data_IF_819387570137
#
_entry.id   IF_819387570137
#
_cell.length_a   1.000
_cell.length_b   1.000
_cell.length_c   1.000
_cell.angle_alpha   90.00
_cell.angle_beta   90.00
_cell.angle_gamma   90.00
#
_symmetry.space_group_name_H-M   'P 1'
#
loop_
_entity.id
_entity.type
_entity.pdbx_description
1 polymer ?
#
# COMPACT_ATOMS: atom_id res chain seq x y z
N UNK A 1 -5.31 18.98 13.11
CA UNK A 1 -6.73 19.25 12.04
C UNK A 1 -6.91 17.72 11.96
N UNK A 2 -7.66 17.63 12.91
CA UNK A 2 -8.98 15.82 12.57
C UNK A 2 -9.60 15.86 11.14
N UNK A 3 -9.09 15.02 10.45
CA UNK A 3 -9.48 14.46 9.28
C UNK A 3 -10.55 13.71 9.51
N UNK A 4 -11.96 14.41 9.31
CA UNK A 4 -13.15 13.39 9.91
C UNK A 4 -13.05 12.25 8.38
N UNK A 5 -12.67 11.05 8.72
CA UNK A 5 -13.24 9.83 7.58
C UNK A 5 -14.32 10.13 7.11
N UNK A 6 -14.92 10.11 5.86
CA UNK A 6 -15.55 10.20 5.12
C UNK A 6 -16.15 8.71 4.87
N UNK A 7 -16.39 7.96 5.85
CA UNK A 7 -17.04 6.68 5.40
C UNK A 7 -18.80 6.55 5.34
N UNK A 8 -19.27 5.63 4.08
CA UNK A 8 -20.08 5.95 3.94
C UNK A 8 -21.01 5.52 5.24
N UNK A 9 -22.26 6.54 5.34
CA UNK A 9 -23.05 6.25 5.97
C UNK A 9 -23.85 5.13 6.38
N UNK A 10 -23.14 4.32 7.33
CA UNK A 10 -23.70 2.65 7.55
C UNK A 10 -24.35 3.01 8.13
N UNK A 11 -25.59 2.43 8.13
CA UNK A 11 -27.12 2.12 8.29
C UNK A 11 -26.68 1.99 10.04
N UNK A 12 -26.55 2.99 11.09
CA UNK A 12 -26.45 2.33 12.32
C UNK A 12 -27.61 1.93 12.77
N UNK A 13 -27.22 0.64 13.75
CA UNK A 13 -28.64 0.07 14.68
C UNK A 13 -28.53 0.67 16.00
N UNK A 14 -29.22 0.93 16.36
CA UNK A 14 -29.58 1.17 18.21
C UNK A 14 -29.91 0.03 18.61
N UNK A 15 -29.20 -0.13 19.73
CA UNK A 15 -29.35 -1.49 20.99
C UNK A 15 -31.40 -2.04 21.24
N UNK A 16 -32.21 -1.06 21.30
CA UNK A 16 -33.52 -1.69 21.08
C UNK A 16 -33.89 -2.32 19.55
N UNK A 17 -33.58 -1.33 18.64
CA UNK A 17 -33.42 -1.61 17.15
C UNK A 17 -33.23 -3.13 17.42
N UNK A 18 -31.96 -3.66 17.63
CA UNK A 18 -31.10 -4.46 17.41
C UNK A 18 -31.71 -6.04 18.54
N UNK A 19 -31.98 -5.62 19.46
CA UNK A 19 -32.46 -6.24 20.93
C UNK A 19 -34.25 -7.02 20.31
N UNK A 20 -34.74 -6.10 19.56
CA UNK A 20 -36.27 -6.51 18.95
C UNK A 20 -35.57 -7.76 17.68
N UNK A 21 -34.67 -6.95 16.94
CA UNK A 21 -34.43 -8.37 15.90
C UNK A 21 -33.92 -9.47 16.41
N UNK A 22 -33.22 -9.43 17.78
CA UNK A 22 -32.86 -10.74 18.19
C UNK A 22 -33.44 -11.50 19.14
N UNK A 23 -34.72 -10.77 19.41
CA UNK A 23 -35.61 -11.34 19.98
C UNK A 23 -34.96 -11.60 21.80
N UNK A 24 -34.36 -10.27 22.16
CA UNK A 24 -33.97 -10.21 23.45
C UNK A 24 -33.93 -9.03 24.13
N UNK A 25 -33.58 -8.68 25.36
CA UNK A 25 -33.81 -7.61 25.99
C UNK A 25 -32.89 -6.85 25.93
N UNK A 26 -33.27 -5.31 26.31
CA UNK A 26 -31.97 -4.52 25.07
C UNK A 26 -31.01 -4.43 27.06
N UNK A 27 -31.18 -4.85 27.97
CA UNK A 27 -29.89 -5.12 29.34
C UNK A 27 -29.55 -6.62 28.69
N UNK A 28 -30.09 -7.21 27.82
CA UNK A 28 -29.25 -8.14 27.46
C UNK A 28 -28.17 -8.15 26.25
N UNK A 29 -28.24 -7.30 25.47
CA UNK A 29 -27.29 -6.94 24.70
C UNK A 29 -26.07 -5.73 25.57
N UNK A 30 -26.41 -5.26 26.26
CA UNK A 30 -25.73 -4.48 27.25
C UNK A 30 -24.95 -5.26 28.11
N UNK A 31 -25.46 -6.58 28.87
CA UNK A 31 -24.73 -7.47 29.42
C UNK A 31 -23.77 -8.59 28.26
N UNK A 32 -24.07 -8.63 26.92
CA UNK A 32 -23.66 -9.03 26.22
C UNK A 32 -22.10 -8.44 25.75
N UNK A 33 -22.70 -7.24 25.15
CA UNK A 33 -21.52 -6.14 25.30
C UNK A 33 -19.97 -5.74 26.39
N UNK A 34 -20.55 -6.05 27.72
CA UNK A 34 -19.82 -6.00 28.70
C UNK A 34 -19.11 -6.95 28.76
N UNK A 35 -19.92 -8.52 28.50
CA UNK A 35 -19.09 -9.37 28.35
C UNK A 35 -17.68 -9.62 27.61
N UNK A 36 -18.20 -9.42 26.12
CA UNK A 36 -16.58 -9.06 25.25
C UNK A 36 -15.50 -7.78 25.44
N UNK A 37 -16.35 -7.34 26.42
CA UNK A 37 -15.04 -6.01 26.59
C UNK A 37 -14.26 -6.75 27.87
N UNK A 38 -14.69 -7.65 29.03
CA UNK A 38 -13.82 -8.09 29.42
C UNK A 38 -12.84 -8.55 29.30
N UNK A 39 -12.69 -9.35 28.13
CA UNK A 39 -11.14 -10.47 27.41
C UNK A 39 -11.72 -9.60 25.99
N UNK A 40 -10.44 -8.62 25.47
CA UNK A 40 -10.44 -8.40 24.08
C UNK A 40 -9.69 -9.31 23.49
N UNK A 41 -9.09 -10.45 24.05
CA UNK A 41 -8.55 -11.66 23.15
C UNK A 41 -9.31 -12.61 23.30
N UNK A 42 -10.83 -13.26 23.90
CA UNK A 42 -11.93 -14.41 24.15
C UNK A 42 -11.82 -14.14 22.70
N UNK A 43 -12.86 -15.62 22.41
CA UNK A 43 -13.75 -15.90 21.21
C UNK A 43 -14.51 -14.79 20.47
N UNK A 44 -14.82 -13.93 21.60
CA UNK A 44 -16.28 -12.92 21.03
C UNK A 44 -15.48 -11.41 21.21
N UNK A 45 -14.96 -10.83 20.55
CA UNK A 45 -14.70 -9.21 20.37
C UNK A 45 -15.47 -8.14 19.67
N UNK A 46 -16.15 -7.62 20.10
CA UNK A 46 -16.25 -5.91 19.25
C UNK A 46 -15.36 -4.54 19.36
N UNK A 47 -15.34 -4.66 18.48
CA UNK A 47 -14.25 -3.68 18.42
C UNK A 47 -14.74 -2.06 17.76
N UNK A 48 -14.23 -1.02 18.08
CA UNK A 48 -14.75 0.30 17.98
C UNK A 48 -14.78 0.70 16.99
N UNK A 49 -15.40 1.39 16.18
CA UNK A 49 -15.62 2.08 14.97
C UNK A 49 -16.01 0.92 13.71
N UNK A 50 -15.66 -0.39 13.92
CA UNK A 50 -15.71 -1.54 13.47
C UNK A 50 -17.47 -2.16 13.41
N UNK A 51 -17.44 -2.61 14.90
CA UNK A 51 -18.70 -3.05 15.51
C UNK A 51 -19.62 -2.32 15.68
N UNK A 52 -19.35 -1.51 16.77
CA UNK A 52 -20.12 -0.28 17.07
C UNK A 52 -19.26 1.18 17.42
N UNK A 53 -20.18 2.27 17.12
CA UNK A 53 -19.57 3.65 17.95
C UNK A 53 -20.59 4.17 19.40
N UNK A 54 -19.51 4.85 19.77
CA UNK A 54 -20.37 5.12 21.61
C UNK A 54 -21.02 6.10 20.84
N UNK A 55 -22.72 5.82 21.61
CA UNK A 55 -22.91 7.69 21.59
C UNK A 55 -22.57 8.09 22.74
N UNK A 56 -22.51 7.44 23.88
CA UNK A 56 -22.13 8.43 25.22
C UNK A 56 -21.30 6.86 25.74
N UNK A 57 -19.99 7.73 25.68
CA UNK A 57 -19.35 6.38 26.35
C UNK A 57 -19.35 6.14 27.91
N UNK A 58 -19.16 7.41 28.87
CA UNK A 58 -19.89 7.22 30.12
C UNK A 58 -20.49 6.18 30.72
N UNK A 59 -21.26 6.25 29.56
CA UNK A 59 -22.64 5.41 29.92
C UNK A 59 -22.75 4.26 29.22
N UNK A 60 -21.72 3.48 28.32
CA UNK A 60 -21.66 2.83 27.27
C UNK A 60 -22.25 2.68 26.20
N UNK A 61 -23.54 3.73 26.00
CA UNK A 61 -24.18 3.74 25.04
C UNK A 61 -23.75 3.34 23.89
N UNK A 62 -24.03 2.71 22.67
CA UNK A 62 -23.29 2.02 21.52
C UNK A 62 -24.90 1.88 20.70
N UNK A 63 -24.23 2.26 19.21
CA UNK A 63 -25.09 1.97 17.82
C UNK A 63 -24.06 1.08 16.93
N UNK A 64 -24.53 -0.35 16.68
CA UNK A 64 -23.93 -1.14 15.93
C UNK A 64 -23.63 -0.71 14.60
N UNK A 65 -22.90 -0.90 14.13
CA UNK A 65 -22.73 -1.46 12.63
C UNK A 65 -23.92 -2.83 12.38
N UNK A 66 -23.69 -2.77 10.59
CA UNK A 66 -24.34 -4.60 10.22
C UNK A 66 -23.28 -5.70 11.05
N UNK A 67 -21.75 -5.07 10.69
CA UNK A 67 -21.32 -6.37 11.42
C UNK A 67 -21.29 -6.05 12.87
N UNK A 68 -21.58 -5.53 13.77
CA UNK A 68 -21.40 -5.92 15.37
C UNK A 68 -23.03 -6.34 15.80
N UNK A 69 -23.98 -6.15 14.83
CA UNK A 69 -25.38 -6.54 14.82
C UNK A 69 -24.96 -7.95 14.40
N UNK A 70 -24.71 -8.62 13.13
CA UNK A 70 -23.86 -9.86 13.22
C UNK A 70 -23.41 -10.82 14.11
N UNK A 71 -22.60 -10.15 14.49
CA UNK A 71 -21.27 -10.48 15.90
C UNK A 71 -22.60 -11.04 16.83
N UNK A 72 -23.05 -10.08 17.82
CA UNK A 72 -23.78 -10.31 18.73
C UNK A 72 -25.10 -10.95 18.47
N UNK A 73 -25.51 -11.35 16.99
CA UNK A 73 -26.47 -12.37 16.42
C UNK A 73 -26.07 -13.66 16.51
N UNK A 74 -24.31 -13.83 16.38
CA UNK A 74 -24.34 -15.08 16.65
C UNK A 74 -23.74 -15.62 17.70
N UNK A 75 -23.37 -14.98 18.91
CA UNK A 75 -23.37 -14.88 20.37
C UNK A 75 -24.52 -15.50 20.92
N UNK A 76 -26.04 -14.71 20.62
CA UNK A 76 -27.13 -15.28 20.83
C UNK A 76 -27.41 -16.10 20.81
N UNK A 77 -27.38 -17.06 19.39
CA UNK A 77 -27.52 -17.85 18.65
C UNK A 77 -26.77 -19.04 19.37
N UNK A 78 -25.59 -18.80 19.62
CA UNK A 78 -24.70 -19.86 20.03
C UNK A 78 -25.02 -20.04 21.60
N UNK A 79 -24.93 -19.35 22.68
CA UNK A 79 -25.12 -19.17 24.24
C UNK A 79 -26.44 -19.71 24.43
N UNK A 80 -27.62 -18.55 24.11
CA UNK A 80 -28.82 -18.39 24.86
C UNK A 80 -30.31 -18.97 24.10
N UNK A 81 -29.75 -20.36 22.88
CA UNK A 81 -30.89 -20.49 22.75
C UNK A 81 -30.50 -21.82 22.01
N UNK A 82 -30.54 -22.92 22.16
CA UNK A 82 -29.62 -24.67 21.79
C UNK A 82 -30.92 -25.26 20.67
N UNK A 83 -32.15 -25.12 21.37
CA UNK A 83 -33.17 -26.27 20.71
C UNK A 83 -34.32 -25.68 19.80
N UNK A 84 -34.31 -25.01 18.88
CA UNK A 84 -35.20 -24.34 17.86
C UNK A 84 -34.91 -24.93 16.54
N UNK A 85 -35.41 -25.48 15.69
CA UNK A 85 -35.13 -26.71 14.38
C UNK A 85 -35.11 -25.47 12.99
N UNK A 86 -35.52 -24.63 13.06
CA UNK A 86 -35.80 -22.68 12.48
C UNK A 86 -34.25 -21.86 11.85
N UNK A 87 -33.52 -22.43 13.07
CA UNK A 87 -32.53 -22.06 13.56
C UNK A 87 -31.68 -22.38 12.56
N UNK A 88 -31.52 -23.72 12.38
CA UNK A 88 -30.47 -24.41 11.43
C UNK A 88 -30.54 -23.54 9.74
N UNK A 89 -31.87 -23.45 9.47
CA UNK A 89 -31.76 -22.67 7.96
C UNK A 89 -31.29 -21.06 7.89
N UNK A 90 -31.70 -20.87 9.38
CA UNK A 90 -31.26 -18.93 9.47
C UNK A 90 -29.67 -19.04 9.96
N UNK A 91 -29.14 -19.79 10.84
CA UNK A 91 -27.65 -19.91 10.67
C UNK A 91 -27.49 -19.98 9.09
N UNK A 92 -27.51 -21.24 8.17
CA UNK A 92 -26.40 -21.14 7.15
C UNK A 92 -27.00 -19.60 6.17
N UNK A 93 -28.19 -18.99 6.63
CA UNK A 93 -28.47 -17.62 5.72
C UNK A 93 -27.20 -16.97 6.26
N UNK A 94 -27.27 -16.48 7.64
CA UNK A 94 -26.41 -15.56 8.05
C UNK A 94 -25.24 -15.67 7.79
N UNK A 95 -24.39 -17.25 8.17
CA UNK A 95 -23.14 -17.19 7.86
C UNK A 95 -23.18 -16.95 6.46
N UNK A 96 -23.59 -17.22 5.05
CA UNK A 96 -23.31 -16.45 4.37
C UNK A 96 -23.58 -15.41 3.84
N UNK A 97 -24.34 -15.06 4.02
CA UNK A 97 -24.45 -12.98 4.11
C UNK A 97 -23.40 -12.65 5.19
N UNK A 98 -22.79 -13.18 6.23
CA UNK A 98 -21.90 -12.93 7.21
C UNK A 98 -20.57 -12.72 6.47
N UNK A 99 -19.85 -14.14 5.77
CA UNK A 99 -18.94 -14.50 4.61
C UNK A 99 -19.17 -13.13 3.60
N UNK A 100 -20.02 -13.39 2.54
CA UNK A 100 -19.94 -12.12 1.83
C UNK A 100 -20.04 -10.38 2.85
N UNK A 101 -19.64 -10.13 3.68
CA UNK A 101 -20.22 -9.14 4.19
C UNK A 101 -18.20 -8.76 4.58
N UNK A 102 -18.00 -9.39 5.26
CA UNK A 102 -16.71 -9.66 5.67
C UNK A 102 -16.17 -9.80 4.92
N UNK A 103 -16.26 -10.10 3.47
CA UNK A 103 -14.83 -10.16 2.13
C UNK A 103 -15.08 -8.97 1.54
N UNK A 104 -16.53 -8.05 1.37
CA UNK A 104 -16.54 -6.93 0.74
C UNK A 104 -16.21 -5.93 1.88
N UNK A 105 -15.41 -6.24 2.96
CA UNK A 105 -15.18 -5.14 3.81
C UNK A 105 -13.45 -5.28 3.83
N UNK A 106 -13.09 -6.41 3.50
CA UNK A 106 -11.34 -6.99 3.12
C UNK A 106 -11.54 -6.01 1.92
N UNK A 107 -12.43 -6.27 0.84
CA UNK A 107 -12.10 -5.75 -0.68
C UNK A 107 -12.53 -4.27 -0.28
N UNK A 108 -12.60 -3.69 0.32
CA UNK A 108 -12.50 -2.30 0.47
C UNK A 108 -11.88 -1.52 1.14
N UNK A 109 -10.88 -2.22 2.05
CA UNK A 109 -9.76 -2.32 2.88
C UNK A 109 -8.27 -2.37 1.73
N UNK A 110 -8.71 -3.30 1.15
CA UNK A 110 -7.61 -3.29 0.35
C UNK A 110 -7.49 -2.66 -1.38
N UNK A 111 -8.75 -2.03 -1.44
CA UNK A 111 -9.34 -1.02 -2.47
C UNK A 111 -8.29 0.16 -1.62
N UNK A 112 -8.63 0.48 -0.57
CA UNK A 112 -8.09 1.81 -0.16
C UNK A 112 -6.87 1.95 -0.11
N UNK A 113 -5.89 1.17 0.07
CA UNK A 113 -4.29 0.97 0.07
C UNK A 113 -3.94 1.40 -1.56
N UNK A 114 -4.77 0.87 -2.59
CA UNK A 114 -4.32 0.77 -3.94
C UNK A 114 -4.45 1.71 -4.45
N UNK A 115 -5.70 2.87 -3.95
CA UNK A 115 -5.86 4.21 -3.61
C UNK A 115 -4.84 5.07 -3.59
N UNK A 116 -3.99 4.54 -2.47
CA UNK A 116 -2.97 5.87 -1.77
C UNK A 116 -1.64 5.78 -2.69
N UNK A 117 -1.34 5.03 -3.64
CA UNK A 117 -0.13 5.12 -4.01
C UNK A 117 1.16 4.33 -3.11
N UNK A 118 0.89 4.69 -1.66
CA UNK A 118 2.31 4.62 -0.74
C UNK A 118 1.89 3.57 0.17
N UNK A 119 2.71 2.84 0.13
CA UNK A 119 2.73 1.48 0.88
C UNK A 119 2.83 0.57 -0.18
N UNK A 120 2.48 0.30 -1.49
CA UNK A 120 2.68 -0.79 -2.69
C UNK A 120 3.77 -0.38 -3.37
N UNK A 121 4.39 -1.55 -3.97
CA UNK A 121 5.93 -1.54 -4.37
C UNK A 121 5.56 -2.54 -5.90
N UNK A 122 5.90 -1.98 -7.01
CA UNK A 122 5.52 -2.97 -7.92
C UNK A 122 7.13 -3.70 -8.26
N UNK A 123 7.38 -4.80 -8.30
CA UNK A 123 8.88 -5.62 -8.31
C UNK A 123 8.53 -6.76 -9.22
N UNK A 124 8.71 -6.95 -10.05
CA UNK A 124 9.15 -7.71 -11.27
C UNK A 124 7.44 -8.43 -11.58
N UNK A 125 6.66 -7.43 -11.87
CA UNK A 125 4.67 -7.72 -12.32
C UNK A 125 4.15 -7.88 -11.21
N UNK A 126 4.66 -8.20 -9.71
CA UNK A 126 4.04 -8.55 -8.35
C UNK A 126 3.82 -7.10 -7.95
N UNK A 127 2.46 -7.14 -7.02
CA UNK A 127 2.95 -6.10 -5.81
C UNK A 127 2.95 -6.29 -4.50
N UNK A 128 3.95 -5.77 -4.13
CA UNK A 128 4.08 -5.92 -2.63
C UNK A 128 3.30 -4.96 -1.56
N UNK A 129 2.70 -5.25 -0.79
CA UNK A 129 2.44 -4.69 0.39
C UNK A 129 3.04 -4.44 1.47
N UNK A 130 3.13 -2.58 1.73
CA UNK A 130 4.56 -3.07 3.09
C UNK A 130 3.89 -3.10 4.69
N UNK A 131 4.89 -3.51 5.31
CA UNK A 131 4.24 -3.80 6.95
C UNK A 131 3.34 -3.06 7.45
N UNK A 132 3.07 -2.15 7.32
CA UNK A 132 2.03 -1.28 8.06
C UNK A 132 0.78 -1.32 7.34
N UNK A 133 0.70 -1.26 5.65
CA UNK A 133 -0.66 -1.27 5.06
C UNK A 133 -1.01 -3.31 4.99
N UNK A 134 -0.14 -4.22 5.51
CA UNK A 134 -0.24 -5.52 5.38
C UNK A 134 -0.63 -5.82 6.98
N UNK A 135 -0.34 -4.95 8.17
CA UNK A 135 -1.05 -4.71 9.26
C UNK A 135 -2.41 -3.97 9.65
N UNK A 136 -2.89 -3.25 8.15
CA UNK A 136 -3.98 -2.80 8.28
C UNK A 136 -4.90 -3.72 7.52
N UNK A 137 -4.72 -4.35 6.67
CA UNK A 137 -5.46 -5.30 6.33
C UNK A 137 -6.15 -6.16 7.44
N UNK A 138 -4.83 -7.27 7.44
CA UNK A 138 -4.88 -8.37 8.61
C UNK A 138 -5.86 -7.57 9.83
N UNK A 139 -5.83 -6.52 10.30
CA UNK A 139 -6.51 -5.84 11.63
C UNK A 139 -5.53 -5.93 12.50
N UNK A 140 -4.38 -5.89 12.66
CA UNK A 140 -3.41 -6.06 13.34
C UNK A 140 -2.84 -4.48 13.54
N UNK A 141 -3.63 -3.64 13.48
CA UNK A 141 -3.38 -2.28 13.80
C UNK A 141 -2.23 -1.63 15.38
N UNK A 142 -2.76 -1.86 16.05
CA UNK A 142 -2.07 -2.20 17.52
C UNK A 142 -1.04 -3.58 18.31
N UNK A 143 -1.10 -5.16 16.95
CA UNK A 143 -0.37 -6.03 17.62
C UNK A 143 0.61 -6.09 16.64
N UNK A 144 1.57 -5.34 17.00
CA UNK A 144 3.08 -6.05 16.21
C UNK A 144 3.31 -7.57 16.74
N UNK A 145 3.12 -8.03 18.08
CA UNK A 145 3.09 -9.06 18.43
C UNK A 145 2.65 -10.47 17.44
N UNK A 146 1.59 -10.46 17.05
CA UNK A 146 0.61 -11.21 16.34
C UNK A 146 1.36 -10.94 14.79
N UNK A 147 2.00 -10.33 13.89
CA UNK A 147 2.28 -10.60 12.81
C UNK A 147 3.42 -10.84 13.06
N UNK A 148 4.45 -10.68 14.18
CA UNK A 148 5.74 -11.43 14.63
C UNK A 148 5.24 -12.82 14.93
N UNK A 149 4.26 -13.49 15.53
CA UNK A 149 4.12 -14.66 15.47
C UNK A 149 3.70 -15.57 14.52
N UNK A 150 2.74 -14.64 13.52
CA UNK A 150 2.44 -15.12 12.16
C UNK A 150 3.76 -15.62 11.12
N UNK A 151 4.34 -14.71 11.35
CA UNK A 151 5.79 -14.73 10.96
C UNK A 151 6.24 -15.99 10.90
N UNK A 152 6.91 -16.09 12.69
CA UNK A 152 7.46 -17.27 13.42
C UNK A 152 6.77 -18.73 13.50
N UNK A 153 5.20 -18.72 13.02
CA UNK A 153 4.69 -19.78 12.40
C UNK A 153 5.05 -20.25 10.96
N UNK A 154 5.13 -19.00 10.01
CA UNK A 154 5.21 -20.23 8.70
C UNK A 154 6.86 -20.28 8.44
N UNK A 155 7.68 -19.03 9.32
CA UNK A 155 8.87 -19.94 8.52
C UNK A 155 9.29 -21.36 9.74
N UNK A 156 8.46 -21.64 10.82
CA UNK A 156 8.54 -22.98 11.22
C UNK A 156 7.70 -24.35 9.78
N UNK A 157 7.13 -23.45 8.75
CA UNK A 157 6.28 -24.05 7.90
C UNK A 157 6.92 -25.91 7.57
N UNK A 158 7.97 -26.80 7.62
CA UNK A 158 8.11 -27.82 7.65
C UNK A 158 7.41 -28.63 8.70
N UNK A 159 7.27 -27.88 9.68
CA UNK A 159 6.17 -28.72 11.09
C UNK A 159 4.71 -28.47 10.95
N UNK A 160 4.51 -27.79 9.75
CA UNK A 160 2.72 -27.93 9.36
C UNK A 160 3.02 -28.34 8.27
N UNK A 161 3.98 -28.80 7.36
CA UNK A 161 3.58 -29.75 6.38
C UNK A 161 3.91 -28.08 4.84
N UNK A 162 4.08 -27.31 5.10
CA UNK A 162 4.35 -26.70 4.24
C UNK A 162 5.80 -25.68 4.27
N UNK A 163 6.47 -25.45 2.79
CA UNK A 163 7.64 -24.93 2.69
C UNK A 163 7.23 -23.31 3.18
N UNK A 164 8.32 -23.11 3.76
CA UNK A 164 8.61 -21.67 4.45
C UNK A 164 8.68 -20.95 3.25
N UNK A 165 8.45 -19.35 4.05
CA UNK A 165 8.13 -18.57 2.98
C UNK A 165 9.39 -17.83 2.46
N UNK A 166 9.12 -17.77 1.31
CA UNK A 166 10.38 -17.23 0.30
C UNK A 166 10.25 -15.81 -0.61
N UNK A 167 11.74 -15.45 -0.03
CA UNK A 167 11.83 -14.15 -0.72
C UNK A 167 11.55 -13.98 -2.42
N UNK A 168 11.42 -12.42 -2.72
CA UNK A 168 10.24 -12.57 -4.07
C UNK A 168 9.30 -13.06 -4.56
N UNK A 169 8.83 -14.11 -3.73
CA UNK A 169 7.52 -14.93 -4.02
C UNK A 169 6.72 -14.41 -2.90
N UNK A 170 6.77 -14.11 -1.33
CA UNK A 170 6.14 -14.12 -0.56
C UNK A 170 6.42 -12.67 -0.14
N UNK A 171 7.16 -12.06 0.32
CA UNK A 171 8.22 -10.92 0.59
C UNK A 171 9.27 -10.29 0.02
N UNK A 172 9.40 -9.22 0.44
CA UNK A 172 10.75 -8.15 -0.33
C UNK A 172 11.36 -7.33 1.15
N UNK A 173 12.75 -7.25 0.83
CA UNK A 173 13.17 -6.45 1.94
C UNK A 173 13.55 -5.23 0.81
N UNK A 174 13.17 -3.72 1.52
CA UNK A 174 13.05 -3.01 0.68
C UNK A 174 13.75 -1.49 1.16
N UNK A 175 15.48 -1.35 0.69
CA UNK A 175 16.31 -0.77 1.13
C UNK A 175 16.19 0.50 1.98
N UNK A 176 15.15 1.28 1.97
CA UNK A 176 14.40 2.76 2.07
C UNK A 176 13.30 2.37 2.79
N UNK A 177 13.10 1.35 3.67
CA UNK A 177 11.47 1.06 4.61
C UNK A 177 12.09 -0.11 5.48
N UNK A 178 11.49 0.61 6.61
CA UNK A 178 12.20 -0.34 8.04
C UNK A 178 10.66 -1.45 8.00
N UNK A 179 11.11 -2.59 7.35
CA UNK A 179 10.61 -3.55 7.26
C UNK A 179 10.29 -4.61 5.97
N UNK A 180 9.76 -5.60 6.13
CA UNK A 180 9.40 -6.32 5.16
C UNK A 180 7.96 -5.94 4.35
N UNK A 181 8.00 -5.97 3.17
CA UNK A 181 7.03 -5.65 2.17
C UNK A 181 6.04 -7.36 1.27
N UNK A 182 4.83 -7.44 1.74
CA UNK A 182 4.24 -8.76 1.48
C UNK A 182 3.45 -9.10 0.09
N UNK A 183 3.63 -9.70 -0.74
CA UNK A 183 3.18 -10.28 -2.03
C UNK A 183 1.56 -10.51 -1.29
N UNK A 184 0.38 -10.52 -2.74
CA UNK A 184 -0.79 -11.48 -2.17
C UNK A 184 -0.70 -13.05 -2.01
N UNK A 185 0.72 -13.27 -2.04
CA UNK A 185 1.19 -14.44 -1.58
C UNK A 185 1.36 -14.94 -0.37
N UNK A 186 2.27 -13.79 -0.25
CA UNK A 186 2.71 -13.54 1.85
C UNK A 186 1.29 -13.06 2.76
N UNK A 187 0.55 -12.37 1.97
CA UNK A 187 -0.72 -12.22 2.99
C UNK A 187 -1.33 -12.98 2.94
N UNK A 188 -1.74 -13.88 1.96
CA UNK A 188 -2.83 -14.68 2.48
C UNK A 188 -1.45 -16.10 3.30
N UNK A 189 -0.97 -16.26 3.20
CA UNK A 189 -0.17 -17.20 4.33
C UNK A 189 -0.27 -17.02 5.88
N UNK A 190 0.49 -15.15 5.90
CA UNK A 190 0.00 -14.68 6.91
C UNK A 190 -1.15 -15.05 8.04
N UNK A 191 -2.43 -14.66 7.26
CA UNK A 191 -3.78 -14.73 7.43
C UNK A 191 -3.89 -16.26 7.60
N UNK A 192 -3.44 -17.19 7.52
CA UNK A 192 -3.97 -18.45 7.81
C UNK A 192 -3.03 -19.11 8.69
N UNK A 193 -1.59 -18.41 8.77
CA UNK A 193 -0.97 -18.54 10.21
C UNK A 193 -2.20 -17.72 11.45
N UNK A 194 -2.72 -16.85 11.33
CA UNK A 194 -3.40 -16.13 12.47
C UNK A 194 -4.53 -16.80 12.44
N UNK A 195 -5.29 -17.20 11.39
CA UNK A 195 -6.39 -18.11 11.81
C UNK A 195 -5.83 -19.57 12.68
N UNK A 196 -4.47 -20.08 12.66
CA UNK A 196 -4.12 -21.13 13.45
C UNK A 196 -3.78 -20.69 15.31
N UNK A 197 -3.52 -19.44 14.54
CA UNK A 197 -2.48 -18.93 16.10
C UNK A 197 -3.56 -18.08 17.62
N UNK A 198 -4.65 -17.18 16.40
CA UNK A 198 -4.81 -16.65 17.46
C UNK A 198 -6.66 -17.37 18.04
N UNK A 199 -6.73 -16.57 19.02
CA UNK A 199 -8.36 -17.53 19.88
C UNK A 199 -9.64 -16.88 19.69
N UNK A 200 -9.50 -15.63 18.75
CA UNK A 200 -10.79 -14.61 18.61
C UNK A 200 -11.35 -15.46 17.47
N UNK A 201 -12.30 -16.03 17.62
CA UNK A 201 -13.49 -15.83 16.45
C UNK A 201 -13.70 -14.89 15.29
N UNK A 202 -14.12 -13.61 15.99
CA UNK A 202 -13.73 -12.16 15.07
C UNK A 202 -12.58 -12.41 13.96
N UNK A 203 -11.20 -12.59 14.92
CA UNK A 203 -9.92 -12.40 14.43
C UNK A 203 -9.95 -13.50 13.02
N UNK A 204 -10.16 -14.76 13.37
CA UNK A 204 -10.12 -16.05 12.92
C UNK A 204 -11.16 -16.14 11.34
N UNK A 205 -11.96 -15.37 11.53
CA UNK A 205 -13.28 -15.12 10.33
C UNK A 205 -12.89 -14.41 9.73
N UNK A 206 -12.54 -13.10 10.10
CA UNK A 206 -11.52 -11.97 8.94
C UNK A 206 -10.44 -12.40 8.35
N UNK A 207 -9.60 -12.95 8.96
CA UNK A 207 -8.24 -13.63 8.22
C UNK A 207 -8.86 -14.98 7.00
N UNK A 208 -9.81 -15.74 7.52
CA UNK A 208 -10.42 -16.80 6.52
C UNK A 208 -10.72 -15.32 5.59
N UNK A 209 -11.59 -14.67 5.38
CA UNK A 209 -11.84 -13.59 4.55
C UNK A 209 -10.66 -13.12 3.78
N UNK A 210 -10.00 -12.69 4.28
CA UNK A 210 -8.71 -12.33 3.67
C UNK A 210 -8.04 -13.26 2.82
N UNK A 211 -7.67 -14.63 3.63
CA UNK A 211 -6.90 -15.59 3.06
C UNK A 211 -7.88 -16.29 1.26
N UNK A 212 -9.34 -16.06 1.48
CA UNK A 212 -10.02 -16.08 0.29
C UNK A 212 -10.05 -15.15 -0.68
N UNK A 213 -9.87 -14.30 -0.15
CA UNK A 213 -9.96 -12.80 -1.33
C UNK A 213 -9.02 -12.24 -1.92
N UNK A 214 -7.64 -12.10 -0.77
CA UNK A 214 -6.28 -11.16 -1.17
C UNK A 214 -6.12 -11.26 -2.72
N UNK A 215 -5.67 -12.77 -3.22
CA UNK A 215 -4.92 -12.75 -4.23
C UNK A 215 -5.82 -11.91 -5.65
N UNK A 216 -7.08 -11.93 -5.41
CA UNK A 216 -8.09 -11.24 -6.31
C UNK A 216 -8.55 -10.46 -6.48
N UNK A 217 -8.61 -9.67 -5.21
CA UNK A 217 -8.73 -7.84 -5.04
C UNK A 217 -7.05 -7.49 -4.86
N UNK A 218 -6.39 -7.83 -4.52
CA UNK A 218 -4.51 -7.26 -5.00
C UNK A 218 -4.10 -6.97 -6.06
N UNK A 219 -5.15 -8.38 -6.72
CA UNK A 219 -4.28 -8.36 -8.31
C UNK A 219 -5.69 -7.06 -9.38
N UNK A 220 -6.56 -7.00 -8.51
CA UNK A 220 -7.15 -5.77 -9.62
C UNK A 220 -7.06 -4.59 -8.98
N UNK A 221 -6.95 -3.91 -7.89
CA UNK A 221 -6.91 -2.88 -7.45
C UNK A 221 -4.94 -2.73 -7.69
N UNK A 222 -4.53 -3.59 -8.00
CA UNK A 222 -2.78 -3.22 -8.57
C UNK A 222 -2.85 -3.33 -10.08
N UNK A 223 -3.41 -3.55 -10.72
CA UNK A 223 -3.67 -3.08 -11.99
C UNK A 223 -3.21 -2.06 -12.97
N UNK A 224 -3.66 -0.98 -12.57
CA UNK A 224 -3.20 0.22 -12.93
C UNK A 224 -1.94 0.57 -12.45
N UNK A 225 -1.29 0.26 -11.23
CA UNK A 225 -0.03 0.40 -10.68
C UNK A 225 0.89 -0.62 -11.43
N UNK A 226 0.56 -1.66 -11.65
CA UNK A 226 1.44 -2.49 -12.67
C UNK A 226 1.29 -2.15 -14.09
N UNK A 227 0.21 -1.49 -14.73
CA UNK A 227 0.57 -0.61 -15.87
C UNK A 227 1.60 -0.10 -16.36
N UNK A 228 1.34 1.42 -15.41
CA UNK A 228 2.32 2.11 -14.82
C UNK A 228 3.54 1.70 -15.07
N UNK A 229 4.06 1.37 -13.88
CA UNK A 229 4.90 0.95 -13.61
C UNK A 229 5.65 0.03 -15.01
N UNK A 230 4.82 -0.52 -15.85
CA UNK A 230 5.56 -0.69 -17.08
C UNK A 230 5.95 0.09 -18.16
N UNK A 231 4.65 0.91 -18.56
CA UNK A 231 5.27 2.37 -19.27
C UNK A 231 6.29 3.00 -18.63
N UNK A 232 6.46 3.03 -17.17
CA UNK A 232 7.70 3.86 -16.89
C UNK A 232 8.81 3.08 -17.05
N UNK A 233 9.16 1.64 -16.67
CA UNK A 233 10.08 0.61 -17.73
C UNK A 233 10.32 1.08 -18.88
N UNK A 234 9.14 1.05 -19.97
CA UNK A 234 9.05 1.16 -21.46
C UNK A 234 10.06 2.22 -21.46
N UNK A 235 9.75 3.84 -21.13
CA UNK A 235 9.91 5.13 -21.26
C UNK A 235 11.73 5.10 -20.88
N UNK A 236 11.71 4.09 -19.69
CA UNK A 236 13.43 4.41 -19.37
C UNK A 236 14.22 3.66 -20.16
N UNK A 237 13.77 2.74 -20.81
CA UNK A 237 14.64 1.85 -21.66
C UNK A 237 14.34 2.68 -22.82
N UNK A 238 13.62 3.13 -23.60
CA UNK A 238 13.36 3.88 -24.44
C UNK A 238 14.79 4.86 -24.27
N UNK A 239 14.80 5.98 -23.33
CA UNK A 239 15.60 7.00 -23.06
C UNK A 239 17.03 6.31 -23.13
N UNK A 240 17.41 5.05 -22.59
CA UNK A 240 18.61 4.50 -22.10
C UNK A 240 19.02 4.02 -24.11
N UNK A 241 18.08 3.92 -24.46
CA UNK A 241 18.61 3.39 -25.91
C UNK A 241 18.86 4.42 -26.86
N UNK A 242 17.70 5.62 -27.07
CA UNK A 242 17.89 6.60 -27.69
C UNK A 242 19.54 7.18 -27.11
N UNK A 243 19.86 7.20 -26.12
CA UNK A 243 21.46 7.63 -25.70
C UNK A 243 22.11 6.64 -26.26
N UNK A 244 21.76 5.76 -26.92
CA UNK A 244 23.02 3.94 -27.42
C UNK A 244 23.60 4.12 -26.04
N UNK A 245 22.98 3.66 -24.98
CA UNK A 245 24.06 3.04 -24.18
C UNK A 245 25.57 4.36 -23.47
N UNK A 246 25.10 5.30 -23.88
CA UNK A 246 25.88 6.41 -22.99
C UNK A 246 25.54 7.50 -22.63
N UNK A 247 26.28 7.65 -21.28
CA UNK A 247 25.83 8.92 -20.28
C UNK A 247 25.70 10.10 -21.16
N UNK A 248 24.14 10.73 -21.42
CA UNK A 248 23.86 11.65 -22.36
C UNK A 248 25.04 13.23 -21.76
N UNK A 249 25.31 13.28 -20.52
CA UNK A 249 26.53 14.21 -19.83
C UNK A 249 27.47 14.03 -20.24
N UNK A 250 28.20 13.12 -19.93
CA UNK A 250 29.74 12.64 -20.22
C UNK A 250 30.37 11.95 -21.16
N UNK A 251 29.25 11.59 -22.00
CA UNK A 251 29.69 10.93 -23.12
C UNK A 251 30.00 9.04 -22.87
N UNK A 252 30.14 8.88 -21.72
CA UNK A 252 31.42 8.10 -20.90
C UNK A 252 30.23 6.48 -21.40
N UNK A 253 30.63 5.02 -21.92
CA UNK A 253 30.14 4.39 -21.74
C UNK A 253 30.37 2.76 -21.15
N UNK A 254 29.71 2.19 -20.58
CA UNK A 254 30.71 0.73 -20.01
C UNK A 254 31.35 0.09 -21.14
N UNK A 255 32.84 0.16 -20.53
CA UNK A 255 34.21 -0.64 -20.96
C UNK A 255 34.68 -1.54 -20.09
N UNK A 256 35.69 -2.38 -20.48
CA UNK A 256 36.12 -3.38 -19.57
C UNK A 256 37.58 -2.05 -19.29
N UNK A 257 37.50 -1.21 -19.02
CA UNK A 257 38.39 0.14 -18.12
C UNK A 257 37.59 0.61 -17.16
N UNK A 258 36.08 0.18 -17.56
CA UNK A 258 35.46 1.15 -16.39
C UNK A 258 33.93 0.31 -16.27
N UNK A 259 34.52 -1.18 -15.37
CA UNK A 259 33.29 -1.59 -15.18
C UNK A 259 32.03 -1.11 -14.21
N UNK A 260 32.68 -0.47 -13.42
CA UNK A 260 31.43 0.17 -12.19
C UNK A 260 30.45 0.99 -13.07
N UNK A 261 30.30 1.13 -14.57
CA UNK A 261 29.65 2.21 -14.82
C UNK A 261 28.52 1.77 -15.11
N UNK A 262 27.48 1.83 -14.67
CA UNK A 262 26.09 1.50 -14.85
C UNK A 262 25.34 2.94 -15.27
N UNK A 263 24.30 2.48 -16.53
CA UNK A 263 23.43 3.91 -16.82
C UNK A 263 22.22 3.65 -16.13
N UNK A 264 21.80 5.03 -15.60
CA UNK A 264 20.63 5.43 -15.26
C UNK A 264 19.58 6.35 -15.78
N UNK A 265 18.38 5.69 -15.71
CA UNK A 265 17.38 7.23 -16.14
C UNK A 265 16.87 7.63 -14.96
N UNK A 266 17.06 9.06 -15.12
CA UNK A 266 16.69 9.89 -14.13
C UNK A 266 15.34 10.86 -14.91
N UNK A 267 14.58 11.42 -14.15
CA UNK A 267 13.70 11.93 -14.38
C UNK A 267 13.77 13.75 -14.11
N UNK A 268 14.01 14.74 -14.87
CA UNK A 268 13.98 16.10 -15.01
C UNK A 268 13.13 16.73 -14.03
N UNK A 269 11.94 16.63 -14.25
CA UNK A 269 10.89 16.56 -13.50
C UNK A 269 10.12 15.59 -12.45
N UNK A 270 10.45 15.45 -11.21
CA UNK A 270 10.33 14.30 -10.58
C UNK A 270 8.79 13.78 -10.90
N UNK A 271 8.82 12.40 -10.58
CA UNK A 271 7.56 12.05 -11.01
C UNK A 271 6.56 12.20 -9.50
N UNK A 272 7.00 12.29 -8.48
CA UNK A 272 5.78 12.69 -7.68
C UNK A 272 4.90 14.08 -7.44
N UNK A 273 5.87 14.80 -7.98
CA UNK A 273 5.07 16.14 -7.79
C UNK A 273 5.29 16.45 -9.35
N UNK A 274 5.26 15.78 -10.23
CA UNK A 274 4.78 16.39 -12.16
C UNK A 274 4.58 15.02 -12.57
N UNK A 275 3.11 14.58 -12.37
CA UNK A 275 3.21 13.15 -12.27
C UNK A 275 2.66 13.11 -14.02
N UNK A 276 2.30 14.24 -14.59
CA UNK A 276 1.87 14.41 -16.11
C UNK A 276 2.93 14.20 -17.50
N UNK A 277 4.50 14.20 -16.63
CA UNK A 277 5.35 14.06 -16.80
C UNK A 277 6.12 12.63 -16.93
N UNK A 278 5.74 12.16 -16.09
CA UNK A 278 6.04 10.65 -15.28
C UNK A 278 6.65 9.66 -17.12
N UNK A 279 5.45 9.19 -18.17
CA UNK A 279 6.48 8.86 -19.33
C UNK A 279 6.71 10.19 -20.47
N UNK A 280 6.63 11.11 -20.30
CA UNK A 280 7.72 11.76 -21.17
C UNK A 280 9.51 12.16 -21.90
N UNK A 281 8.98 11.40 -22.88
CA UNK A 281 10.67 10.97 -22.96
C UNK A 281 11.45 12.34 -22.93
N UNK A 282 10.90 13.59 -22.85
CA UNK A 282 11.89 14.21 -23.10
C UNK A 282 11.87 14.26 -21.50
N UNK A 283 11.23 14.27 -20.65
CA UNK A 283 11.66 14.32 -19.35
C UNK A 283 12.53 13.40 -18.56
N UNK A 284 13.30 12.47 -19.36
CA UNK A 284 13.36 11.31 -19.34
C UNK A 284 15.36 11.20 -19.50
N UNK A 285 15.90 11.73 -19.01
CA UNK A 285 17.69 11.60 -19.41
C UNK A 285 18.15 10.20 -18.62
N UNK A 286 19.32 9.83 -19.95
CA UNK A 286 19.99 8.67 -19.40
C UNK A 286 21.54 9.15 -19.05
N UNK A 287 22.38 8.98 -17.82
CA UNK A 287 22.97 9.26 -16.75
C UNK A 287 23.86 8.27 -16.18
N UNK A 288 25.28 8.08 -16.00
CA UNK A 288 26.18 7.12 -14.84
C UNK A 288 25.28 7.29 -13.62
N UNK A 289 25.00 6.11 -13.19
CA UNK A 289 24.69 6.19 -11.61
C UNK A 289 25.33 7.22 -10.73
N UNK A 290 26.70 6.99 -10.91
CA UNK A 290 27.55 7.67 -9.94
C UNK A 290 27.23 9.13 -10.04
N UNK A 291 26.95 9.62 -11.17
CA UNK A 291 25.99 11.35 -11.48
C UNK A 291 24.39 10.99 -10.53
N UNK A 292 24.10 10.33 -11.02
CA UNK A 292 22.95 10.14 -10.53
C UNK A 292 22.70 10.45 -9.05
N UNK A 293 23.32 9.63 -8.27
CA UNK A 293 23.89 9.28 -7.09
C UNK A 293 23.87 10.97 -6.32
N UNK A 294 24.94 11.31 -7.18
CA UNK A 294 25.55 12.92 -6.82
C UNK A 294 25.32 13.77 -6.64
N UNK A 295 23.63 13.50 -7.82
CA UNK A 295 22.65 14.82 -8.13
C UNK A 295 21.46 14.87 -6.79
N UNK A 296 21.70 13.67 -6.41
CA UNK A 296 19.97 13.58 -5.18
C UNK A 296 20.93 13.85 -4.06
N UNK A 297 22.39 13.32 -4.17
CA UNK A 297 23.05 13.88 -2.67
C UNK A 297 23.37 15.46 -2.73
N UNK A 298 23.43 16.09 -3.63
CA UNK A 298 23.46 17.80 -3.73
C UNK A 298 22.37 18.52 -3.66
N UNK A 299 20.90 17.62 -3.89
CA UNK A 299 19.44 17.87 -3.63
C UNK A 299 19.21 17.86 -2.16
N UNK A 300 20.08 16.60 -1.33
CA UNK A 300 19.93 16.63 0.45
C UNK A 300 19.06 15.57 0.34
N UNK A 301 19.13 14.43 -0.79
CA UNK A 301 18.63 13.05 -0.81
C UNK A 301 17.51 12.99 -1.99
N UNK A 302 17.09 11.48 -2.05
CA UNK A 302 16.30 10.93 -2.86
C UNK A 302 14.64 11.73 -2.42
N UNK A 303 14.31 11.92 -2.22
CA UNK A 303 12.88 12.40 -1.54
C UNK A 303 12.81 13.98 -1.30
N UNK A 304 13.59 14.67 -2.14
CA UNK A 304 13.73 15.86 -2.52
C UNK A 304 13.12 16.03 -3.64
N UNK A 305 12.24 16.90 -3.80
CA UNK A 305 11.66 17.76 -5.58
C UNK A 305 12.33 17.74 -6.36
N UNK A 306 12.89 18.06 -7.62
CA UNK A 306 13.58 18.48 -9.04
C UNK A 306 13.17 18.64 -9.53
N UNK A 307 14.00 19.34 -10.33
CA UNK A 307 13.26 20.27 -11.39
C UNK A 307 14.36 19.94 -12.94
N UNK A 308 14.12 20.68 -14.03
CA UNK A 308 15.32 20.47 -15.28
C UNK A 308 16.08 21.64 -15.24
N UNK A 309 15.68 22.76 -14.40
CA UNK A 309 16.17 23.68 -13.85
C UNK A 309 17.35 23.21 -12.60
N UNK A 310 17.02 22.66 -11.64
CA UNK A 310 18.02 22.04 -10.43
C UNK A 310 18.83 21.66 -11.07
N UNK A 311 18.77 20.66 -11.79
CA UNK A 311 19.36 19.81 -12.83
C UNK A 311 20.89 20.39 -13.28
N UNK A 312 20.29 21.58 -14.22
CA UNK A 312 20.76 22.15 -15.05
C UNK A 312 21.80 23.28 -14.21
N UNK A 313 21.31 23.43 -13.12
CA UNK A 313 22.17 24.61 -11.87
C UNK A 313 23.35 23.84 -11.36
N UNK A 314 22.71 22.48 -10.88
CA UNK A 314 23.42 21.69 -10.27
C UNK A 314 25.22 21.42 -11.17
N UNK A 315 24.63 21.36 -12.91
CA UNK A 315 25.73 20.96 -14.13
C UNK A 315 26.70 21.59 -14.00
N UNK A 316 26.40 23.08 -13.62
CA UNK A 316 27.26 24.26 -13.96
C UNK A 316 28.09 24.43 -12.72
N UNK A 317 27.20 24.33 -11.78
CA UNK A 317 28.29 24.72 -10.22
C UNK A 317 28.79 23.31 -10.16
N UNK A 318 28.78 22.16 -10.34
CA UNK A 318 30.22 21.08 -10.51
C UNK A 318 30.45 20.44 -11.44
N UNK A 319 30.55 21.67 -12.83
CA UNK A 319 31.06 21.66 -13.97
C UNK A 319 32.43 20.75 -13.89
N UNK A 320 33.76 21.09 -12.74
CA UNK A 320 34.96 20.65 -12.80
C UNK A 320 35.27 19.56 -12.29
N UNK A 321 34.21 18.66 -11.47
CA UNK A 321 34.00 17.55 -10.55
C UNK A 321 33.42 16.51 -11.80
N UNK A 322 32.42 17.12 -12.74
CA UNK A 322 31.35 15.78 -13.48
C UNK A 322 32.18 15.57 -14.64
N UNK A 323 33.10 16.83 -15.14
CA UNK A 323 33.27 16.54 -16.45
C UNK A 323 35.14 16.13 -16.47
N UNK A 324 35.59 16.14 -15.16
CA UNK A 324 37.16 15.94 -15.06
C UNK A 324 37.16 14.53 -15.73
N UNK A 325 38.60 14.57 -16.79
CA UNK A 325 39.03 13.60 -17.38
C UNK A 325 38.28 13.05 -18.27
N UNK A 326 37.34 13.69 -18.95
CA UNK A 326 36.78 13.96 -20.30
C UNK A 326 37.62 13.97 -21.25
N UNK A 327 37.25 13.67 -22.58
CA UNK A 327 38.60 14.02 -23.62
C UNK A 327 38.48 15.33 -24.25
N UNK A 328 36.93 16.23 -24.02
CA UNK A 328 36.73 17.65 -24.78
C UNK A 328 36.35 18.41 -23.75
N UNK A 329 36.37 18.62 -22.45
CA UNK A 329 35.28 18.59 -21.08
C UNK A 329 34.53 20.23 -21.55
N UNK A 330 35.18 21.06 -21.96
CA UNK A 330 34.62 22.39 -22.54
C UNK A 330 33.42 22.18 -23.64
N UNK A 331 33.68 21.53 -24.44
CA UNK A 331 32.55 21.06 -25.40
C UNK A 331 31.54 19.94 -24.74
N UNK A 332 31.58 18.84 -24.36
CA UNK A 332 31.18 18.09 -23.46
C UNK A 332 29.90 18.92 -22.68
N UNK A 333 30.28 20.08 -21.80
CA UNK A 333 29.79 20.48 -20.68
C UNK A 333 28.62 20.98 -21.35
N UNK A 334 29.20 22.48 -22.57
CA UNK A 334 28.33 22.68 -23.30
C UNK A 334 27.78 22.18 -23.89
N UNK A 335 27.38 20.88 -24.69
CA UNK A 335 26.71 20.12 -25.31
C UNK A 335 25.84 19.70 -24.05
N UNK A 336 26.31 19.41 -23.36
CA UNK A 336 25.04 18.50 -21.89
C UNK A 336 23.94 19.88 -21.38
N UNK A 337 25.00 20.72 -21.22
CA UNK A 337 23.94 22.34 -20.67
C UNK A 337 22.60 22.36 -21.72
N UNK A 338 22.76 22.06 -23.19
CA UNK A 338 22.36 22.95 -24.23
C UNK A 338 21.37 21.74 -24.41
N UNK A 339 21.89 20.45 -24.39
CA UNK A 339 20.28 19.00 -24.56
C UNK A 339 19.71 19.56 -23.18
N UNK A 340 19.94 19.80 -21.79
CA UNK A 340 19.30 20.05 -20.97
C UNK A 340 18.20 21.40 -21.35
N UNK A 341 18.54 22.47 -21.72
CA UNK A 341 18.06 23.55 -22.42
C UNK A 341 16.89 23.36 -23.12
N UNK A 342 17.57 22.52 -24.19
CA UNK A 342 16.30 22.40 -25.18
C UNK A 342 15.32 21.33 -24.77
N UNK A 343 15.29 20.21 -23.82
CA UNK A 343 14.55 19.62 -23.27
C UNK A 343 13.48 20.58 -22.27
N UNK A 344 14.14 21.65 -21.77
CA UNK A 344 13.11 22.56 -21.04
C UNK A 344 12.38 23.33 -21.47
N UNK A 345 12.62 23.80 -23.08
CA UNK A 345 11.85 23.99 -24.10
C UNK A 345 10.80 23.58 -24.59
N UNK A 346 11.55 22.41 -24.37
CA UNK A 346 10.06 21.24 -25.27
C UNK A 346 8.75 20.88 -23.88
N UNK A 347 9.72 20.92 -23.14
CA UNK A 347 8.43 20.82 -21.96
C UNK A 347 7.81 21.62 -21.38
N UNK A 348 8.03 22.96 -21.74
CA UNK A 348 7.63 24.44 -21.25
C UNK A 348 5.97 24.60 -21.35
N UNK A 349 5.60 24.67 -22.39
CA UNK A 349 4.18 24.41 -22.86
C UNK A 349 3.59 23.90 -22.38
N UNK A 350 3.86 22.40 -21.75
CA UNK A 350 2.65 21.73 -21.06
C UNK A 350 2.73 22.44 -19.47
N UNK A 351 4.12 23.10 -18.86
CA UNK A 351 4.17 23.44 -17.41
C UNK A 351 2.81 24.44 -17.70
N UNK A 352 3.16 25.79 -18.83
CA UNK A 352 2.16 26.83 -18.81
C UNK A 352 0.94 26.63 -18.88
N UNK A 353 0.61 25.59 -19.70
CA UNK A 353 -1.10 25.15 -19.47
C UNK A 353 -1.87 24.75 -18.49
N UNK A 354 -0.66 24.66 -17.46
CA UNK A 354 -1.23 23.57 -16.19
C UNK A 354 -0.98 24.72 -15.13
N UNK A 355 0.10 25.72 -15.25
CA UNK A 355 -0.30 26.98 -14.03
C UNK A 355 -1.39 27.52 -14.56
N UNK A 356 -1.48 27.95 -16.20
CA UNK A 356 -3.03 28.63 -16.04
C UNK A 356 -4.59 28.08 -16.09
N UNK A 357 -4.43 26.34 -15.85
CA UNK A 357 -5.40 25.73 -15.13
C UNK A 357 -5.72 26.06 -13.75
N UNK A 358 -4.72 25.62 -12.90
CA UNK A 358 -4.73 26.34 -11.63
C UNK A 358 -4.94 27.01 -10.99
N UNK A 359 -4.94 28.60 -12.00
CA UNK A 359 -4.89 29.86 -11.48
C UNK A 359 -6.03 30.02 -11.93
N UNK A 360 -7.16 29.31 -12.67
CA UNK A 360 -8.57 29.61 -12.73
C UNK A 360 -9.39 28.59 -11.42
N UNK A 361 -8.70 28.13 -11.01
CA UNK A 361 -9.50 27.10 -10.25
C UNK A 361 -9.20 27.25 -8.45
N UNK A 362 -8.91 28.26 -8.48
CA UNK A 362 -8.81 29.54 -6.72
C UNK A 362 -9.91 30.55 -6.91
#
# INVERSE_FOLDING_TARGET
MNKVSNQPKSTLISAEKLADILRVSVKDIYRFCDFFDEDPDDDWTLNVEEHFIYINKKHGARKFTKAGALELAKYVEETVDKERPWRKLIKTFFDRRHKKYVRSCVMERVADIGGLKKGVTIQSGKAFVNTQQTRYILRLANRQDLLKAALEHEQRGEEHGRPPMKHDDHFIDLPDETGLSYSANGIKRLSMALQSICKSRSTKSWNSAVSESILQTLKEVSKPLIADNKKLSEVTKLAKKKAKQYCEVTKRKKSNTNLDFSLTAHHLYDKSNYEFFQYEINNVIAIDSKLHNAFHSWMGGFNKSCTAEDFLNWLKVQSDEIFEGCDDEVTQEAAAIANIKRRIQLLRPVLDAREEVSEVSE
#
